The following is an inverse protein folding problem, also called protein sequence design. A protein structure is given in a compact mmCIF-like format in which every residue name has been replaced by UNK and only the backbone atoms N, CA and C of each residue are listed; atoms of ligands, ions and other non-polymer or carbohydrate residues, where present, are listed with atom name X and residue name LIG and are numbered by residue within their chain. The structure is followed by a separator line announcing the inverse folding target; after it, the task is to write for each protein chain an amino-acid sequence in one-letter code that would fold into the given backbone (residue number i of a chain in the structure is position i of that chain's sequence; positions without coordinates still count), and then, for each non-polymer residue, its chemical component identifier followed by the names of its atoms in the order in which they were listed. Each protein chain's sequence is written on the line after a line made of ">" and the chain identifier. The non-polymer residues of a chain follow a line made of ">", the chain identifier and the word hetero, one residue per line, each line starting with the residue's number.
data_IF_297628362138
#
_entry.id   IF_297628362138
#
_cell.length_a   1.000
_cell.length_b   1.000
_cell.length_c   1.000
_cell.angle_alpha   90.00
_cell.angle_beta   90.00
_cell.angle_gamma   90.00
#
_symmetry.space_group_name_H-M   'P 1'
#
loop_
_entity.id
_entity.type
_entity.pdbx_description
1 polymer ?
#
# COMPACT_ATOMS: atom_id res chain seq x y z
N UNK A 1 13.93 -17.75 20.13
CA UNK A 1 12.90 -19.30 20.14
C UNK A 1 11.52 -18.40 19.87
N UNK A 2 11.02 -18.36 18.48
CA UNK A 2 10.06 -17.88 17.71
C UNK A 2 8.61 -18.89 18.12
N UNK A 3 8.00 -18.53 19.42
CA UNK A 3 6.89 -20.22 19.26
C UNK A 3 5.82 -19.06 17.91
N UNK A 4 5.94 -20.17 16.59
CA UNK A 4 4.44 -20.21 15.90
C UNK A 4 3.94 -20.65 16.50
N UNK A 5 2.69 -19.84 15.57
CA UNK A 5 1.30 -19.93 16.57
C UNK A 5 0.93 -21.33 15.66
N UNK A 6 1.43 -22.63 15.44
CA UNK A 6 0.46 -24.01 14.98
C UNK A 6 -1.02 -23.56 15.18
N UNK A 7 -1.89 -25.03 14.08
CA UNK A 7 -3.16 -24.98 14.15
C UNK A 7 -3.07 -26.05 15.18
N UNK A 8 -4.22 -26.53 16.49
CA UNK A 8 -4.33 -27.28 17.43
C UNK A 8 -5.10 -28.43 16.67
N UNK A 9 -5.54 -28.59 15.28
CA UNK A 9 -6.17 -29.60 14.49
C UNK A 9 -5.16 -30.18 13.73
N UNK A 10 -4.58 -29.66 12.82
CA UNK A 10 -3.58 -30.35 12.16
C UNK A 10 -2.37 -30.26 11.74
N UNK A 11 -1.93 -29.63 13.24
CA UNK A 11 -0.55 -29.09 13.26
C UNK A 11 0.55 -28.23 12.26
N UNK A 12 -0.33 -27.52 11.38
CA UNK A 12 0.18 -27.05 10.22
C UNK A 12 0.46 -25.07 10.63
N UNK A 13 1.34 -24.60 10.19
CA UNK A 13 1.75 -23.25 10.79
C UNK A 13 1.07 -22.15 9.44
N UNK A 14 0.23 -22.84 8.52
CA UNK A 14 -0.48 -21.56 7.82
C UNK A 14 -1.99 -21.45 8.42
N UNK A 15 -1.84 -20.68 9.02
CA UNK A 15 -2.52 -19.84 10.34
C UNK A 15 -2.94 -18.60 9.39
N UNK A 16 -3.85 -17.60 9.41
CA UNK A 16 -4.28 -16.31 8.78
C UNK A 16 -4.85 -15.88 10.35
N UNK A 17 -5.00 -14.42 10.35
CA UNK A 17 -5.52 -13.87 11.80
C UNK A 17 -7.17 -13.33 10.75
N UNK A 18 -8.33 -14.16 11.91
CA UNK A 18 -9.45 -13.39 11.27
C UNK A 18 -9.61 -12.27 11.75
N UNK A 19 -10.85 -12.09 11.34
CA UNK A 19 -11.63 -10.60 11.84
C UNK A 19 -12.86 -11.23 13.48
N UNK A 20 -12.60 -10.87 14.67
CA UNK A 20 -13.30 -10.87 15.79
C UNK A 20 -15.04 -10.95 15.04
N UNK A 21 -16.05 -11.64 14.64
CA UNK A 21 -17.16 -12.02 14.42
C UNK A 21 -18.34 -11.96 15.87
N UNK A 22 -18.00 -12.55 16.48
CA UNK A 22 -18.73 -12.96 18.05
C UNK A 22 -18.41 -11.83 19.16
N UNK A 23 -19.17 -11.49 20.21
CA UNK A 23 -19.37 -10.50 21.05
C UNK A 23 -18.16 -11.20 22.04
N UNK A 24 -17.77 -12.42 22.26
CA UNK A 24 -17.40 -13.36 23.14
C UNK A 24 -15.36 -12.74 22.29
N UNK A 25 -15.25 -12.90 20.90
CA UNK A 25 -14.24 -12.73 20.57
C UNK A 25 -13.74 -10.80 19.99
N UNK A 26 -14.93 -10.29 20.52
CA UNK A 26 -14.76 -8.69 20.78
C UNK A 26 -13.87 -8.50 22.10
N UNK A 27 -14.83 -9.59 23.22
CA UNK A 27 -14.24 -9.27 24.72
C UNK A 27 -12.63 -9.99 24.43
N UNK A 28 -12.33 -11.32 24.04
CA UNK A 28 -11.11 -12.10 23.87
C UNK A 28 -9.95 -10.78 23.03
N UNK A 29 -10.57 -10.11 22.43
CA UNK A 29 -9.47 -9.05 22.04
C UNK A 29 -8.82 -7.97 22.91
N UNK A 30 -9.35 -7.75 23.65
CA UNK A 30 -9.23 -6.52 24.74
C UNK A 30 -7.78 -7.31 25.81
N UNK A 31 -8.08 -8.70 25.94
CA UNK A 31 -7.04 -9.70 25.95
C UNK A 31 -5.95 -10.11 25.15
N UNK A 32 -5.96 -9.10 24.71
CA UNK A 32 -4.46 -9.93 22.93
C UNK A 32 -4.93 -11.08 22.64
N UNK A 33 -6.31 -11.91 23.27
CA UNK A 33 -6.38 -13.10 22.05
C UNK A 33 -7.43 -12.87 21.02
N UNK A 34 -6.98 -13.27 19.68
CA UNK A 34 -7.42 -12.61 18.25
C UNK A 34 -7.90 -14.37 17.65
N UNK A 35 -8.87 -14.12 16.72
CA UNK A 35 -9.19 -15.51 16.16
C UNK A 35 -8.38 -15.62 15.14
N UNK A 36 -7.55 -16.73 14.56
CA UNK A 36 -6.85 -17.13 14.10
C UNK A 36 -7.81 -18.22 12.97
N UNK A 37 -7.43 -18.40 11.92
CA UNK A 37 -8.06 -19.67 11.17
C UNK A 37 -7.15 -19.97 9.91
N UNK A 38 -7.00 -21.71 10.59
CA UNK A 38 -6.17 -22.23 9.20
C UNK A 38 -6.33 -22.51 7.89
N UNK A 39 -5.99 -22.50 6.93
CA UNK A 39 -6.11 -22.55 5.57
C UNK A 39 -6.37 -23.76 4.83
N UNK A 40 -5.62 -24.44 5.44
CA UNK A 40 -5.83 -26.49 5.36
C UNK A 40 -7.43 -26.52 5.59
N UNK A 41 -7.27 -26.74 6.83
CA UNK A 41 -8.45 -27.30 7.91
C UNK A 41 -9.67 -26.24 7.94
N UNK A 42 -9.73 -25.54 8.00
CA UNK A 42 -10.67 -23.84 8.04
C UNK A 42 -11.13 -23.76 9.43
N UNK A 43 -10.59 -24.66 10.05
CA UNK A 43 -10.52 -24.86 11.91
C UNK A 43 -10.20 -22.87 12.09
N UNK A 44 -11.12 -22.64 13.63
CA UNK A 44 -10.64 -21.47 14.00
C UNK A 44 -10.76 -21.73 15.32
N UNK A 45 -9.66 -20.50 15.84
CA UNK A 45 -9.12 -20.85 17.06
C UNK A 45 -8.76 -19.67 17.58
N UNK A 46 -8.78 -19.35 19.04
CA UNK A 46 -8.33 -18.34 19.53
C UNK A 46 -6.69 -18.57 20.15
N UNK A 47 -6.09 -17.50 19.94
CA UNK A 47 -4.62 -17.77 19.88
C UNK A 47 -4.09 -16.38 20.65
N UNK A 48 -3.19 -16.24 21.62
CA UNK A 48 -2.65 -14.86 22.09
C UNK A 48 -1.69 -14.38 20.82
N UNK A 49 -1.93 -13.30 20.73
CA UNK A 49 -1.18 -12.17 19.75
C UNK A 49 0.02 -12.41 20.18
N UNK A 50 1.06 -13.24 20.01
CA UNK A 50 2.57 -13.35 20.45
C UNK A 50 2.90 -12.12 19.24
N UNK A 51 3.37 -11.01 19.42
CA UNK A 51 3.83 -10.12 18.58
C UNK A 51 4.99 -10.64 17.65
N UNK A 52 4.71 -11.70 16.81
CA UNK A 52 5.98 -11.92 16.15
C UNK A 52 6.15 -10.96 15.05
N UNK A 53 7.02 -9.99 15.02
CA UNK A 53 7.44 -9.00 14.13
C UNK A 53 7.98 -9.31 12.92
N UNK A 54 7.07 -9.10 11.90
CA UNK A 54 7.76 -9.00 10.77
C UNK A 54 7.78 -10.51 9.89
N UNK A 55 6.94 -10.94 9.23
CA UNK A 55 6.64 -11.08 8.19
C UNK A 55 5.86 -10.67 7.28
N UNK A 56 5.71 -9.20 7.18
CA UNK A 56 4.42 -8.92 6.13
C UNK A 56 5.30 -9.09 4.93
N UNK A 57 5.18 -10.48 4.38
CA UNK A 57 4.76 -10.40 3.14
C UNK A 57 3.21 -9.40 3.36
N UNK A 58 3.05 -8.72 2.80
CA UNK A 58 1.81 -8.26 2.43
C UNK A 58 1.55 -9.40 1.01
N UNK A 59 0.42 -10.13 1.50
CA UNK A 59 -0.28 -10.82 0.73
C UNK A 59 -0.16 -10.05 -1.02
N UNK A 60 0.63 -9.83 -1.92
CA UNK A 60 0.68 -9.27 -3.17
C UNK A 60 -0.55 -8.89 -3.48
N UNK A 61 -1.73 -7.78 -2.92
CA UNK A 61 -2.72 -7.89 -3.36
C UNK A 61 -2.65 -6.05 -4.19
N UNK A 62 -1.34 -5.65 -4.25
CA UNK A 62 -0.80 -5.04 -5.35
C UNK A 62 -0.25 -5.40 -6.53
N UNK A 63 -0.57 -5.23 -7.81
CA UNK A 63 -0.61 -5.39 -8.82
C UNK A 63 0.95 -4.62 -9.19
N UNK A 64 1.21 -3.46 -8.70
CA UNK A 64 1.70 -2.35 -9.31
C UNK A 64 3.09 -1.88 -7.99
N UNK A 65 4.19 -2.03 -7.90
CA UNK A 65 5.20 -1.14 -7.27
C UNK A 65 5.04 0.35 -6.61
N UNK A 66 4.76 0.81 -5.99
CA UNK A 66 4.82 2.26 -5.36
C UNK A 66 5.85 2.78 -5.78
N UNK A 67 6.47 3.78 -6.17
CA UNK A 67 7.55 4.50 -5.45
C UNK A 67 7.36 5.87 -4.82
N UNK A 68 7.74 5.86 -3.77
CA UNK A 68 7.85 7.28 -3.20
C UNK A 68 8.23 8.61 -3.85
N UNK A 69 7.74 9.32 -3.82
CA UNK A 69 7.93 10.82 -4.57
C UNK A 69 7.15 11.79 -4.33
N UNK A 70 7.88 13.38 -4.84
CA UNK A 70 7.78 14.26 -4.78
C UNK A 70 7.39 15.03 -5.93
N UNK A 71 6.44 15.16 -6.30
CA UNK A 71 5.70 15.77 -7.67
C UNK A 71 4.77 17.14 -7.45
N UNK A 72 4.95 18.11 -8.20
CA UNK A 72 4.14 18.75 -8.03
C UNK A 72 2.86 18.31 -8.93
N UNK A 73 1.63 18.21 -8.90
CA UNK A 73 0.57 18.24 -10.02
C UNK A 73 -0.66 19.19 -9.63
N UNK A 74 -1.19 19.21 -10.80
CA UNK A 74 -2.84 19.85 -11.07
C UNK A 74 -3.60 18.92 -10.88
N UNK A 75 -5.07 19.12 -11.01
CA UNK A 75 -6.01 18.10 -11.36
C UNK A 75 -7.47 18.94 -11.55
N UNK A 76 -7.79 18.84 -12.08
CA UNK A 76 -9.46 19.42 -12.64
C UNK A 76 -10.16 18.13 -13.19
N UNK A 77 -11.80 18.41 -12.96
CA UNK A 77 -12.88 17.25 -12.81
C UNK A 77 -14.24 18.23 -12.50
N UNK A 78 -14.72 18.03 -13.68
CA UNK A 78 -16.48 18.91 -13.51
C UNK A 78 -16.15 20.13 -13.37
N UNK A 79 -16.18 20.83 -12.04
CA UNK A 79 -16.64 22.20 -11.76
C UNK A 79 -15.38 22.38 -10.49
N UNK A 80 -14.22 21.10 -10.07
CA UNK A 80 -13.81 21.44 -9.09
C UNK A 80 -11.95 20.97 -10.05
N UNK A 81 -11.65 22.06 -9.27
CA UNK A 81 -10.02 22.07 -9.39
C UNK A 81 -9.13 22.40 -8.38
N UNK A 82 -7.94 21.87 -8.43
CA UNK A 82 -6.63 21.77 -7.01
C UNK A 82 -5.70 21.79 -7.90
N UNK A 83 -4.42 21.73 -6.64
CA UNK A 83 -3.20 21.93 -6.81
C UNK A 83 -2.84 20.93 -5.91
N UNK A 84 -1.77 19.92 -5.91
CA UNK A 84 -1.45 19.35 -4.45
C UNK A 84 0.19 18.70 -5.00
N UNK A 85 0.74 17.33 -3.57
CA UNK A 85 1.92 16.72 -4.50
C UNK A 85 1.63 15.86 -4.71
N UNK A 86 2.22 15.25 -5.34
CA UNK A 86 2.41 13.14 -5.20
C UNK A 86 3.16 12.89 -4.25
N UNK A 87 2.24 11.95 -3.02
CA UNK A 87 3.80 11.54 -2.37
C UNK A 87 4.17 9.77 -2.68
N UNK A 88 2.84 9.26 -3.47
CA UNK A 88 3.41 7.94 -3.93
C UNK A 88 3.03 8.03 -5.36
N UNK A 89 3.58 6.74 -6.23
CA UNK A 89 3.37 6.77 -7.45
C UNK A 89 3.53 5.26 -8.00
N UNK A 90 2.38 5.09 -8.94
CA UNK A 90 2.50 3.40 -9.46
C UNK A 90 1.38 3.69 -10.72
N UNK A 91 1.82 2.57 -11.27
CA UNK A 91 1.42 2.45 -12.60
C UNK A 91 -0.42 2.54 -12.48
N UNK A 92 -0.78 2.09 -11.23
CA UNK A 92 -2.18 1.59 -10.89
C UNK A 92 -2.56 3.15 -10.78
N UNK A 93 -1.68 4.00 -10.02
CA UNK A 93 -2.44 5.60 -9.10
C UNK A 93 -1.17 6.33 -8.32
N UNK A 94 -1.61 7.04 -7.28
CA UNK A 94 -1.10 7.61 -6.43
C UNK A 94 -1.58 7.80 -5.33
N UNK A 95 -1.43 8.67 -4.60
CA UNK A 95 -1.96 9.11 -3.31
C UNK A 95 -0.83 11.12 -3.27
N UNK A 96 -1.90 11.74 -3.09
CA UNK A 96 -1.79 13.37 -3.41
C UNK A 96 -1.96 13.88 -1.92
N UNK A 97 -1.08 14.47 -1.48
CA UNK A 97 -1.83 15.75 -0.93
C UNK A 97 -1.77 16.95 -1.30
N UNK A 98 -3.36 17.52 -0.94
CA UNK A 98 -4.09 18.45 -1.25
C UNK A 98 -5.26 19.11 0.35
N UNK A 99 -5.39 20.54 -0.32
CA UNK A 99 -6.79 21.03 0.64
C UNK A 99 -8.37 21.37 0.25
N UNK A 100 -7.78 20.43 -1.24
CA UNK A 100 -9.25 20.40 -2.44
C UNK A 100 -10.33 19.35 -1.57
N UNK A 101 -11.18 19.57 -1.65
CA UNK A 101 -12.02 18.97 -1.28
C UNK A 101 -13.12 18.03 -2.66
N UNK A 102 -12.97 16.74 -1.94
CA UNK A 102 -13.69 15.93 -3.90
C UNK A 102 -14.16 14.92 -3.02
N UNK A 103 -14.89 14.25 -3.55
CA UNK A 103 -15.65 13.01 -2.92
C UNK A 103 -14.84 11.67 -3.60
N UNK A 104 -15.36 10.80 -3.24
CA UNK A 104 -14.98 8.74 -3.49
C UNK A 104 -15.83 8.73 -4.81
N UNK A 105 -15.14 8.04 -5.99
CA UNK A 105 -15.62 7.65 -6.90
C UNK A 105 -15.63 8.87 -7.47
N UNK A 106 -15.42 10.09 -8.02
CA UNK A 106 -15.28 11.51 -8.90
C UNK A 106 -13.73 11.10 -10.01
N UNK A 107 -14.03 11.26 -11.06
CA UNK A 107 -13.32 11.44 -11.53
C UNK A 107 -12.32 12.68 -12.02
N UNK A 108 -11.06 12.64 -12.67
CA UNK A 108 -10.38 14.17 -12.55
C UNK A 108 -9.04 13.37 -13.39
N UNK A 109 -8.96 14.74 -14.30
CA UNK A 109 -7.74 14.58 -15.56
C UNK A 109 -6.50 14.98 -14.37
N UNK A 110 -5.29 14.66 -14.20
CA UNK A 110 -4.32 14.87 -13.30
C UNK A 110 -3.22 15.17 -14.34
N UNK A 111 -2.73 16.48 -13.94
CA UNK A 111 -1.41 16.79 -14.77
C UNK A 111 0.09 16.76 -13.98
N UNK A 112 0.55 15.97 -14.12
CA UNK A 112 1.48 15.75 -13.14
C UNK A 112 3.23 15.70 -13.93
N UNK A 113 4.02 16.95 -12.94
CA UNK A 113 4.98 17.14 -13.08
C UNK A 113 6.30 16.14 -13.30
N UNK A 114 6.59 15.65 -13.88
CA UNK A 114 7.88 14.36 -13.82
C UNK A 114 9.19 14.79 -13.88
N UNK A 115 9.25 15.82 -14.37
CA UNK A 115 10.84 16.98 -14.48
C UNK A 115 10.58 18.63 -14.39
N UNK A 116 11.20 19.38 -14.26
CA UNK A 116 11.11 20.29 -14.29
C UNK A 116 11.18 20.96 -15.79
N UNK A 117 11.62 20.15 -16.67
CA UNK A 117 11.34 21.02 -18.11
C UNK A 117 10.95 20.19 -18.86
N UNK A 118 10.40 19.41 -18.27
CA UNK A 118 9.41 18.51 -19.56
C UNK A 118 7.85 18.83 -19.04
N UNK A 119 7.41 18.72 -19.98
CA UNK A 119 6.07 18.97 -20.12
C UNK A 119 4.98 17.71 -19.35
N UNK A 120 4.06 18.21 -18.25
CA UNK A 120 3.40 17.28 -17.50
C UNK A 120 2.63 16.10 -18.39
N UNK A 121 2.49 15.27 -17.44
CA UNK A 121 1.91 13.96 -17.92
C UNK A 121 0.54 14.06 -17.77
N UNK A 122 -0.54 14.17 -18.64
CA UNK A 122 -2.18 13.81 -18.66
C UNK A 122 -2.66 12.27 -17.96
N UNK A 123 -3.13 12.38 -16.73
CA UNK A 123 -3.78 10.99 -16.85
C UNK A 123 -5.32 11.24 -16.44
N UNK A 124 -6.19 10.36 -16.76
CA UNK A 124 -7.39 10.21 -16.20
C UNK A 124 -7.42 9.31 -15.02
N UNK A 125 -7.98 9.71 -13.65
CA UNK A 125 -8.08 9.07 -12.76
C UNK A 125 -9.06 9.23 -11.48
N UNK A 126 -9.57 8.06 -10.87
CA UNK A 126 -10.85 7.99 -9.80
C UNK A 126 -9.96 8.23 -8.20
N UNK A 127 -11.01 9.06 -7.99
CA UNK A 127 -10.94 8.62 -6.38
C UNK A 127 -11.47 7.37 -5.47
N UNK A 128 -10.37 6.66 -5.31
CA UNK A 128 -10.32 5.57 -4.21
C UNK A 128 -10.88 6.13 -2.84
N UNK A 129 -10.17 6.87 -1.95
CA UNK A 129 -10.51 7.07 -0.85
C UNK A 129 -9.74 8.77 -0.57
N UNK A 130 -10.53 9.37 0.53
CA UNK A 130 -9.74 10.58 1.15
C UNK A 130 -9.57 10.39 2.65
N UNK A 131 -8.48 10.36 3.18
CA UNK A 131 -7.72 10.33 4.85
C UNK A 131 -6.77 10.98 5.02
N UNK A 132 -6.37 11.21 5.94
CA UNK A 132 -5.46 11.83 7.01
C UNK A 132 -4.25 11.90 6.40
N UNK A 133 -3.70 10.96 5.44
CA UNK A 133 -2.44 10.94 4.22
C UNK A 133 -2.88 11.79 3.20
N UNK A 134 -4.33 12.06 3.23
CA UNK A 134 -4.08 12.55 1.32
C UNK A 134 -5.37 11.96 1.25
N UNK A 135 -5.29 12.26 -0.82
CA UNK A 135 -6.50 11.43 -1.53
C UNK A 135 -5.63 10.64 -2.32
N UNK A 136 -6.41 9.40 -2.24
CA UNK A 136 -6.05 8.03 -3.61
C UNK A 136 -6.95 8.29 -4.22
N UNK A 137 -5.87 8.36 -5.65
CA UNK A 137 -6.30 8.04 -6.88
C UNK A 137 -5.37 6.82 -7.53
N UNK A 138 -6.48 5.92 -8.20
CA UNK A 138 -6.84 5.34 -8.74
C UNK A 138 -6.67 5.15 -10.56
N UNK A 139 -5.63 5.26 -11.17
CA UNK A 139 -5.47 6.10 -12.66
C UNK A 139 -6.19 4.70 -13.80
N UNK A 140 -6.92 5.29 -14.76
CA UNK A 140 -8.05 4.54 -15.67
C UNK A 140 -7.28 4.30 -16.43
N UNK A 141 -7.70 2.79 -17.23
CA UNK A 141 -6.91 2.25 -18.13
C UNK A 141 -5.92 2.91 -19.31
N UNK A 142 -6.39 3.97 -20.01
CA UNK A 142 -5.53 4.58 -20.61
C UNK A 142 -4.30 4.99 -19.86
N UNK A 143 -4.44 5.49 -18.39
CA UNK A 143 -3.42 6.00 -18.03
C UNK A 143 -2.45 5.46 -17.80
N UNK A 144 -2.50 3.86 -17.59
CA UNK A 144 -1.53 3.17 -17.19
C UNK A 144 -1.23 2.69 -18.76
N UNK A 145 -1.44 2.93 -19.46
CA UNK A 145 -0.37 2.73 -21.23
C UNK A 145 0.26 3.93 -21.55
N UNK A 146 0.47 5.03 -20.27
CA UNK A 146 1.72 5.96 -20.76
C UNK A 146 2.95 5.87 -20.39
N UNK A 147 3.84 5.52 -21.85
CA UNK A 147 5.21 5.22 -21.62
C UNK A 147 5.86 6.47 -20.87
N UNK A 148 5.57 7.16 -20.58
CA UNK A 148 6.31 8.48 -19.49
C UNK A 148 6.31 8.12 -18.08
N UNK A 149 5.32 7.70 -17.48
CA UNK A 149 4.84 6.86 -16.77
C UNK A 149 5.68 6.05 -16.28
N UNK A 150 5.49 4.73 -16.85
CA UNK A 150 5.88 3.78 -17.08
C UNK A 150 7.63 3.59 -17.19
N UNK A 151 8.23 4.40 -17.63
CA UNK A 151 9.69 4.71 -17.57
C UNK A 151 10.01 5.91 -16.57
N UNK A 152 9.24 6.78 -16.09
CA UNK A 152 9.66 6.79 -14.76
C UNK A 152 9.20 6.29 -13.74
N UNK A 153 8.87 5.62 -13.67
CA UNK A 153 8.42 4.20 -12.66
C UNK A 153 9.36 3.07 -12.23
N UNK A 154 9.75 2.74 -13.61
CA UNK A 154 11.61 1.66 -13.72
C UNK A 154 12.05 2.48 -13.79
N UNK A 155 12.70 3.65 -13.31
CA UNK A 155 14.11 4.67 -13.84
C UNK A 155 14.13 4.77 -12.04
N UNK A 156 13.01 5.15 -11.18
CA UNK A 156 12.42 5.29 -10.02
C UNK A 156 12.95 3.85 -8.93
N UNK A 157 12.27 3.01 -9.52
CA UNK A 157 12.63 1.56 -8.83
C UNK A 157 13.50 0.74 -8.46
N UNK A 158 14.61 1.34 -9.49
CA UNK A 158 15.99 0.93 -8.97
C UNK A 158 16.63 1.45 -7.86
N UNK A 159 16.15 2.82 -7.62
CA UNK A 159 16.99 3.40 -6.43
C UNK A 159 16.42 3.28 -4.87
N UNK A 160 15.65 2.49 -4.65
CA UNK A 160 15.03 1.87 -3.68
C UNK A 160 15.70 0.17 -3.25
N UNK A 161 16.68 -0.09 -3.83
CA UNK A 161 17.27 -1.32 -3.84
C UNK A 161 19.33 -0.75 -3.18
N UNK A 162 19.59 0.75 -3.93
CA UNK A 162 20.55 1.15 -3.06
C UNK A 162 20.76 1.67 -1.93
N UNK A 163 19.44 1.69 -1.61
CA UNK A 163 19.34 1.80 0.18
C UNK A 163 19.72 1.02 1.44
N UNK A 164 19.34 -0.34 0.51
CA UNK A 164 19.53 -1.37 1.25
C UNK A 164 20.75 -1.91 1.58
N UNK A 165 21.57 -2.08 -0.01
CA UNK A 165 22.87 -2.26 -0.14
C UNK A 165 23.79 -1.73 0.82
N UNK A 166 23.50 -0.50 1.71
CA UNK A 166 24.86 -0.04 2.18
C UNK A 166 24.59 -0.80 3.94
N UNK A 167 23.63 -1.31 4.48
CA UNK A 167 23.59 -1.95 5.67
C UNK A 167 24.48 -2.96 6.07
N UNK A 168 25.26 -3.76 4.92
CA UNK A 168 25.85 -5.14 5.29
C UNK A 168 27.25 -5.30 4.81
N UNK A 169 27.90 -4.29 5.67
CA UNK A 169 29.74 -4.40 6.25
C UNK A 169 29.55 -5.47 7.09
N UNK A 170 30.11 -6.65 6.97
CA UNK A 170 30.84 -7.63 8.36
C UNK A 170 31.58 -6.58 9.02
N UNK A 171 31.75 -7.02 10.06
CA UNK A 171 32.78 -6.74 11.42
C UNK A 171 32.95 -7.74 11.16
N UNK A 172 34.15 -8.13 10.99
CA UNK A 172 35.30 -9.19 10.99
C UNK A 172 36.05 -8.67 12.17
N UNK A 173 36.33 -9.13 12.87
CA UNK A 173 36.71 -9.29 14.30
C UNK A 173 37.79 -10.56 14.57
N UNK A 174 38.91 -10.08 14.50
CA UNK A 174 39.99 -11.02 14.30
C UNK A 174 39.95 -11.38 16.02
#
# INVERSE_FOLDING_TARGET
>A
MSRQVTCPRCHKDDVVQGRPQTPRELVAALMWIVPFQCQDCRHRFLARRVSTARSSHPLERREHLRIPVRLCLSFSGGKVRGEGMVLDLSLGGCIIESKTHVRIDDIFYLEIALAEDEAPIEVAAMVRSVSVRGIAFKFLRTAQENKRLQAFIQSHSGSTSNVLSKAVEPIVTG
#
